data_IF_772689077874
#
_entry.id   IF_772689077874
#
_cell.length_a   1.000
_cell.length_b   1.000
_cell.length_c   1.000
_cell.angle_alpha   90.00
_cell.angle_beta   90.00
_cell.angle_gamma   90.00
#
_symmetry.space_group_name_H-M   'P 1'
#
loop_
_entity.id
_entity.type
_entity.pdbx_description
1 polymer ?
#
# COMPACT_ATOMS: atom_id res chain seq x y z
N UNK A 1 -106.75 56.23 30.80
CA UNK A 1 -106.02 55.39 31.56
C UNK A 1 -107.58 54.05 31.96
N UNK A 2 -106.60 52.63 32.41
CA UNK A 2 -105.46 52.53 32.27
C UNK A 2 -104.14 52.42 30.94
N UNK A 3 -102.68 51.61 30.33
CA UNK A 3 -102.28 50.52 31.50
C UNK A 3 -100.78 50.48 30.69
N UNK A 4 -100.26 49.57 31.66
CA UNK A 4 -98.79 49.57 30.72
C UNK A 4 -98.57 47.76 31.90
N UNK A 5 -97.42 47.38 31.88
CA UNK A 5 -96.84 46.72 31.03
C UNK A 5 -95.97 45.46 30.67
N UNK A 6 -94.82 44.63 30.07
CA UNK A 6 -93.92 43.61 30.08
C UNK A 6 -92.91 44.13 29.55
N UNK A 7 -91.88 44.60 30.31
CA UNK A 7 -90.31 44.37 29.51
C UNK A 7 -90.30 42.92 30.34
N UNK A 8 -89.25 42.52 29.16
CA UNK A 8 -88.72 41.11 29.19
C UNK A 8 -86.52 41.39 29.03
N UNK A 9 -85.86 41.08 30.26
CA UNK A 9 -84.37 41.76 30.24
C UNK A 9 -83.56 40.54 29.33
N UNK A 10 -82.81 41.21 28.05
CA UNK A 10 -82.21 40.62 27.69
C UNK A 10 -81.11 41.19 27.14
N UNK A 11 -80.17 42.39 27.87
CA UNK A 11 -79.25 43.20 27.78
C UNK A 11 -77.69 42.59 28.24
N UNK A 12 -77.56 41.49 28.89
CA UNK A 12 -76.38 41.21 29.42
C UNK A 12 -75.18 40.69 28.50
N UNK A 13 -75.82 39.62 27.70
CA UNK A 13 -75.08 38.65 26.66
C UNK A 13 -74.45 39.15 25.47
N UNK A 14 -74.76 40.16 24.86
CA UNK A 14 -74.41 40.92 23.42
C UNK A 14 -72.67 41.44 23.99
N UNK A 15 -72.58 42.21 25.06
CA UNK A 15 -71.50 42.88 25.47
C UNK A 15 -70.16 42.21 25.84
N UNK A 16 -70.86 40.84 26.31
CA UNK A 16 -70.02 39.48 26.90
C UNK A 16 -69.03 38.81 25.53
N UNK A 17 -70.31 38.45 24.44
CA UNK A 17 -69.76 37.87 23.45
C UNK A 17 -69.35 38.89 22.77
N UNK A 18 -69.07 40.07 22.48
CA UNK A 18 -68.66 40.85 21.39
C UNK A 18 -66.94 41.20 22.53
N UNK A 19 -66.91 41.29 23.70
CA UNK A 19 -65.44 40.71 24.72
C UNK A 19 -64.87 39.54 24.41
N UNK A 20 -65.33 38.52 24.46
CA UNK A 20 -64.87 37.22 24.78
C UNK A 20 -64.37 36.92 22.97
N UNK A 21 -64.95 37.58 21.97
CA UNK A 21 -65.03 37.53 20.54
C UNK A 21 -63.24 38.28 20.39
N UNK A 22 -62.96 39.29 20.94
CA UNK A 22 -61.84 40.33 21.07
C UNK A 22 -60.94 39.51 21.51
N UNK A 23 -60.96 39.16 22.79
CA UNK A 23 -60.10 38.60 23.64
C UNK A 23 -59.56 37.35 22.51
N UNK A 24 -60.56 36.69 22.53
CA UNK A 24 -60.12 35.56 21.78
C UNK A 24 -59.20 35.42 20.34
N UNK A 25 -59.96 36.54 19.66
CA UNK A 25 -59.11 36.88 18.29
C UNK A 25 -57.83 37.42 18.46
N UNK A 26 -57.31 38.12 19.73
CA UNK A 26 -56.51 38.71 20.05
C UNK A 26 -55.28 37.89 20.53
N UNK A 27 -56.02 36.96 21.25
CA UNK A 27 -55.20 35.85 21.77
C UNK A 27 -54.26 34.88 20.56
N UNK A 28 -55.39 34.45 19.62
CA UNK A 28 -55.23 33.76 18.60
C UNK A 28 -53.84 34.73 17.60
N UNK A 29 -54.68 35.93 17.22
CA UNK A 29 -52.86 36.83 16.66
C UNK A 29 -51.92 36.75 17.42
N UNK A 30 -51.98 37.07 19.03
CA UNK A 30 -50.68 36.45 19.43
C UNK A 30 -50.15 35.35 19.08
N UNK A 31 -50.92 34.19 19.49
CA UNK A 31 -50.04 32.84 19.19
C UNK A 31 -49.60 32.58 18.04
N UNK A 32 -50.10 33.25 16.55
CA UNK A 32 -49.86 32.78 15.34
C UNK A 32 -48.38 33.69 14.88
N UNK A 33 -48.03 34.52 16.02
CA UNK A 33 -47.12 35.58 15.81
C UNK A 33 -45.96 34.57 16.73
N UNK A 34 -45.98 34.12 17.74
CA UNK A 34 -45.49 33.51 18.42
C UNK A 34 -44.52 32.21 17.85
N UNK A 35 -45.53 31.27 17.34
CA UNK A 35 -45.47 30.12 16.70
C UNK A 35 -44.89 29.90 15.61
N UNK A 36 -45.14 31.42 14.57
CA UNK A 36 -44.21 31.66 13.43
C UNK A 36 -42.94 32.31 13.89
N UNK A 37 -42.31 33.34 15.26
CA UNK A 37 -41.57 33.58 15.12
C UNK A 37 -40.44 32.50 15.58
N UNK A 38 -41.49 31.49 16.36
CA UNK A 38 -40.17 30.46 16.95
C UNK A 38 -39.77 29.18 15.42
N UNK A 39 -40.82 29.15 14.63
CA UNK A 39 -40.73 28.71 13.63
C UNK A 39 -39.55 29.10 12.75
N UNK A 40 -39.67 30.90 12.54
CA UNK A 40 -38.54 31.12 11.48
C UNK A 40 -37.05 31.40 13.03
N UNK A 41 -37.05 31.37 13.77
CA UNK A 41 -35.72 30.86 14.47
C UNK A 41 -35.38 29.74 14.43
N UNK A 42 -35.93 29.05 14.21
CA UNK A 42 -35.68 26.88 14.21
C UNK A 42 -35.38 27.16 12.84
N UNK A 43 -35.80 27.60 12.22
CA UNK A 43 -35.40 27.33 10.45
C UNK A 43 -33.97 27.88 10.42
N UNK A 44 -33.80 29.80 11.11
CA UNK A 44 -32.48 30.09 10.88
C UNK A 44 -31.14 29.07 11.97
N UNK A 45 -31.57 28.50 12.79
CA UNK A 45 -30.73 27.84 13.46
C UNK A 45 -30.37 26.52 12.63
N UNK A 46 -31.13 25.67 12.38
CA UNK A 46 -31.16 24.36 11.03
C UNK A 46 -30.86 24.73 10.06
N UNK A 47 -30.54 25.57 9.35
CA UNK A 47 -30.22 26.28 8.33
C UNK A 47 -28.43 26.66 8.97
N UNK A 48 -28.47 26.95 9.79
CA UNK A 48 -27.22 27.69 9.76
C UNK A 48 -26.57 26.74 10.13
N UNK A 49 -26.67 25.55 11.18
CA UNK A 49 -26.06 24.57 11.60
C UNK A 49 -25.67 23.03 10.62
N UNK A 50 -26.63 22.99 9.84
CA UNK A 50 -27.00 21.99 8.13
C UNK A 50 -25.71 23.53 7.52
N UNK A 51 -25.57 24.30 7.30
CA UNK A 51 -24.63 24.74 6.28
C UNK A 51 -23.19 24.95 6.80
N UNK A 52 -23.27 25.21 8.15
CA UNK A 52 -21.70 24.89 8.54
C UNK A 52 -21.29 22.94 9.05
N UNK A 53 -21.88 22.44 9.17
CA UNK A 53 -22.12 20.72 8.49
C UNK A 53 -21.64 20.47 7.39
N UNK A 54 -22.10 20.55 6.62
CA UNK A 54 -21.87 20.28 5.07
C UNK A 54 -20.91 21.32 4.83
N UNK A 55 -20.38 22.40 5.40
CA UNK A 55 -19.24 22.82 4.76
C UNK A 55 -17.71 22.52 5.26
N UNK A 56 -18.40 21.63 6.32
CA UNK A 56 -17.22 21.45 7.04
C UNK A 56 -16.84 19.72 6.77
N UNK A 57 -17.56 18.89 6.51
CA UNK A 57 -17.68 17.67 5.69
C UNK A 57 -17.01 17.79 4.22
N UNK A 58 -17.16 19.39 3.76
CA UNK A 58 -16.59 19.60 2.07
C UNK A 58 -15.22 20.05 2.30
N UNK A 59 -14.83 20.52 3.62
CA UNK A 59 -13.59 21.12 3.77
C UNK A 59 -12.88 19.83 4.27
N UNK A 60 -12.96 18.98 4.90
CA UNK A 60 -12.85 17.47 5.38
C UNK A 60 -12.66 16.47 4.23
N UNK A 61 -13.61 16.49 3.14
CA UNK A 61 -13.68 15.58 1.94
C UNK A 61 -12.23 16.36 1.14
N UNK A 62 -12.21 17.25 1.33
CA UNK A 62 -11.51 18.04 0.16
C UNK A 62 -9.98 17.85 0.41
N UNK A 63 -9.49 17.85 2.21
CA UNK A 63 -8.72 17.48 2.53
C UNK A 63 -8.29 16.30 2.14
N UNK A 64 -8.73 15.20 2.69
CA UNK A 64 -9.02 14.13 2.36
C UNK A 64 -8.56 13.69 0.82
N UNK A 65 -9.33 14.14 -0.07
CA UNK A 65 -9.15 13.85 -0.99
C UNK A 65 -8.04 14.65 -2.07
N UNK A 66 -7.23 15.59 -1.14
CA UNK A 66 -5.78 16.57 -1.06
C UNK A 66 -4.71 15.65 -0.67
N UNK A 67 -4.82 14.85 0.47
CA UNK A 67 -3.93 14.04 0.73
C UNK A 67 -3.96 12.64 0.55
N UNK A 68 -4.84 12.07 0.06
CA UNK A 68 -4.66 10.83 -0.63
C UNK A 68 -4.30 11.02 -1.81
N UNK A 69 -4.18 12.34 -3.02
CA UNK A 69 -3.83 12.93 -4.15
C UNK A 69 -2.00 12.79 -3.87
N UNK A 70 -1.43 13.79 -3.08
CA UNK A 70 -0.18 13.78 -2.64
C UNK A 70 0.70 12.48 -2.15
N UNK A 71 0.12 11.59 -1.56
CA UNK A 71 -0.11 10.39 -0.94
C UNK A 71 0.28 9.14 -2.17
N UNK A 72 -1.07 9.38 -2.96
CA UNK A 72 -0.55 8.95 -4.67
C UNK A 72 0.32 8.99 -5.52
N UNK A 73 0.67 10.56 -5.60
CA UNK A 73 1.44 10.52 -6.51
C UNK A 73 3.53 10.52 -5.33
N UNK A 74 3.20 10.42 -4.23
CA UNK A 74 4.40 10.28 -3.41
C UNK A 74 4.59 8.46 -4.03
N UNK A 75 3.47 7.71 -3.65
CA UNK A 75 3.52 5.99 -4.06
C UNK A 75 3.94 5.77 -5.13
N UNK A 76 3.56 6.47 -6.72
CA UNK A 76 4.28 6.39 -7.65
C UNK A 76 5.20 6.60 -8.23
N UNK A 77 5.72 7.75 -7.54
CA UNK A 77 7.23 7.96 -7.56
C UNK A 77 8.28 6.91 -7.23
N UNK A 78 7.66 6.63 -5.91
CA UNK A 78 8.66 5.62 -5.15
C UNK A 78 8.72 4.09 -6.07
N UNK A 79 7.60 3.85 -6.57
CA UNK A 79 7.09 2.88 -7.13
C UNK A 79 7.78 2.76 -8.27
N UNK A 80 7.92 4.08 -9.09
CA UNK A 80 8.80 4.22 -10.82
C UNK A 80 10.24 4.08 -9.95
N UNK A 81 10.84 4.87 -8.86
CA UNK A 81 12.00 4.50 -8.80
C UNK A 81 12.41 3.39 -8.21
N UNK A 82 11.56 2.63 -7.49
CA UNK A 82 12.12 0.98 -6.71
C UNK A 82 11.73 0.45 -8.46
N UNK A 83 11.74 0.24 -9.38
CA UNK A 83 11.54 -0.18 -10.41
C UNK A 83 12.78 -0.17 -10.88
N UNK A 84 13.73 1.00 -11.02
CA UNK A 84 14.93 1.38 -11.36
C UNK A 84 15.80 1.16 -10.66
N UNK A 85 15.96 1.10 -9.05
CA UNK A 85 16.71 0.58 -8.28
C UNK A 85 16.66 -1.38 -8.31
N UNK A 86 15.98 -1.82 -8.78
CA UNK A 86 15.83 -2.75 -9.30
C UNK A 86 16.58 -4.07 -10.20
N UNK A 87 16.24 -2.92 -11.52
CA UNK A 87 16.78 -2.99 -12.72
C UNK A 87 18.41 -2.60 -11.96
N UNK A 88 18.88 -1.57 -11.81
CA UNK A 88 19.81 -1.42 -11.30
C UNK A 88 20.83 -2.79 -10.73
N UNK A 89 20.27 -2.62 -9.80
CA UNK A 89 20.64 -4.36 -8.85
C UNK A 89 20.92 -5.48 -9.63
N UNK A 90 19.24 -5.59 -10.20
CA UNK A 90 20.16 -6.87 -11.16
C UNK A 90 20.72 -6.77 -11.91
N UNK A 91 21.19 -5.86 -12.77
CA UNK A 91 22.52 -5.59 -13.60
C UNK A 91 23.75 -5.37 -12.93
N UNK A 92 23.87 -5.40 -11.70
CA UNK A 92 24.63 -5.41 -10.61
C UNK A 92 25.36 -6.85 -10.67
N UNK A 93 24.12 -7.56 -9.65
CA UNK A 93 24.52 -8.84 -9.32
C UNK A 93 24.79 -9.46 -10.91
N UNK A 94 24.16 -9.46 -12.06
CA UNK A 94 24.61 -10.05 -13.01
C UNK A 94 26.07 -9.50 -13.22
N UNK A 95 26.48 -8.28 -13.30
CA UNK A 95 28.20 -8.52 -13.56
C UNK A 95 28.79 -8.76 -12.56
N UNK A 96 28.49 -9.07 -11.04
CA UNK A 96 29.34 -9.51 -10.18
C UNK A 96 29.47 -10.98 -10.35
N UNK A 97 28.50 -11.83 -10.68
CA UNK A 97 28.40 -13.11 -11.08
C UNK A 97 28.84 -13.82 -11.90
N UNK A 98 28.93 -12.88 -12.54
CA UNK A 98 29.51 -13.19 -14.14
C UNK A 98 31.32 -12.69 -14.12
N UNK A 99 31.59 -11.73 -13.41
CA UNK A 99 33.29 -11.85 -13.00
C UNK A 99 33.83 -12.73 -11.92
N UNK A 100 32.59 -13.20 -10.82
CA UNK A 100 33.36 -14.23 -10.08
C UNK A 100 32.93 -15.76 -10.86
N UNK A 101 32.34 -16.21 -11.44
CA UNK A 101 32.21 -17.18 -12.77
C UNK A 101 33.70 -17.13 -13.56
N UNK A 102 34.03 -15.84 -14.11
CA UNK A 102 35.50 -15.70 -14.42
C UNK A 102 36.82 -15.83 -13.47
N UNK A 103 36.85 -15.76 -12.25
CA UNK A 103 37.59 -15.71 -10.94
C UNK A 103 37.87 -17.61 -10.84
N UNK A 104 36.70 -18.00 -11.32
CA UNK A 104 36.19 -19.88 -10.69
C UNK A 104 36.98 -20.52 -11.46
N UNK A 105 36.71 -20.00 -12.55
CA UNK A 105 37.72 -20.45 -14.31
C UNK A 105 39.06 -20.48 -14.23
N UNK A 106 39.95 -19.02 -13.69
CA UNK A 106 41.16 -18.93 -13.43
C UNK A 106 41.70 -19.66 -12.07
N UNK A 107 40.71 -20.04 -11.10
CA UNK A 107 41.11 -20.58 -9.46
C UNK A 107 41.18 -22.46 -10.13
N UNK A 108 40.02 -22.65 -10.98
CA UNK A 108 40.44 -24.28 -11.50
C UNK A 108 41.82 -24.39 -12.78
N UNK A 109 41.99 -23.01 -13.45
CA UNK A 109 43.13 -23.34 -13.92
C UNK A 109 44.59 -23.48 -13.56
N UNK A 110 44.56 -22.91 -12.45
CA UNK A 110 45.71 -22.65 -11.24
C UNK A 110 45.83 -23.70 -10.17
N UNK A 111 44.46 -24.87 -10.11
CA UNK A 111 44.66 -25.62 -9.32
C UNK A 111 44.90 -27.01 -10.23
N UNK A 112 44.88 -26.86 -11.51
CA UNK A 112 45.44 -27.94 -12.67
C UNK A 112 46.96 -28.07 -12.86
N UNK A 113 47.59 -27.01 -12.93
CA UNK A 113 48.74 -26.45 -12.86
C UNK A 113 49.58 -26.70 -11.30
N UNK A 114 48.63 -26.80 -10.17
CA UNK A 114 49.51 -27.46 -8.48
C UNK A 114 49.40 -28.93 -8.72
N UNK A 115 48.52 -29.38 -9.32
CA UNK A 115 48.19 -30.76 -9.80
C UNK A 115 49.63 -31.40 -10.79
N UNK A 116 49.53 -30.79 -11.65
CA UNK A 116 50.44 -31.16 -12.48
C UNK A 116 52.36 -30.82 -11.69
N UNK A 117 52.31 -30.17 -11.31
CA UNK A 117 53.57 -30.03 -10.61
C UNK A 117 53.62 -31.22 -9.03
N UNK A 118 52.19 -31.49 -8.93
CA UNK A 118 52.21 -32.59 -7.64
C UNK A 118 52.27 -34.06 -8.29
N UNK A 119 51.93 -34.44 -9.69
CA UNK A 119 52.05 -35.41 -10.26
C UNK A 119 54.02 -35.70 -10.66
N UNK A 120 54.45 -34.74 -11.05
CA UNK A 120 55.75 -34.45 -11.36
C UNK A 120 56.67 -34.93 -9.97
N UNK A 121 56.43 -34.15 -9.04
CA UNK A 121 56.97 -34.66 -7.76
C UNK A 121 56.65 -35.92 -7.56
N UNK A 122 55.60 -36.66 -7.15
CA UNK A 122 55.14 -37.68 -7.29
C UNK A 122 56.12 -38.91 -8.12
N UNK A 123 56.29 -38.69 -9.26
CA UNK A 123 57.11 -39.62 -10.19
C UNK A 123 58.54 -39.35 -9.80
N UNK A 124 58.95 -38.71 -9.68
CA UNK A 124 60.14 -38.81 -8.95
C UNK A 124 60.13 -39.25 -7.65
N UNK A 125 59.48 -39.95 -6.76
CA UNK A 125 59.64 -40.78 -5.66
C UNK A 125 59.34 -41.90 -5.87
N UNK A 126 58.78 -42.39 -7.54
CA UNK A 126 58.58 -44.25 -7.93
C UNK A 126 59.74 -44.49 -7.68
N UNK A 127 59.96 -46.00 -7.42
CA UNK A 127 61.25 -47.03 -7.66
C UNK A 127 61.09 -48.25 -8.48
N UNK A 128 59.67 -48.52 -8.70
CA UNK A 128 58.94 -49.71 -9.43
C UNK A 128 58.12 -49.49 -10.62
N UNK A 129 58.07 -49.94 -11.87
CA UNK A 129 56.76 -49.72 -12.97
C UNK A 129 55.37 -50.39 -12.18
N UNK A 130 55.53 -50.98 -11.15
CA UNK A 130 54.14 -50.90 -10.35
C UNK A 130 54.03 -49.40 -9.92
N UNK A 131 54.87 -48.94 -8.96
CA UNK A 131 54.16 -47.41 -8.32
C UNK A 131 54.10 -46.42 -8.99
N UNK A 132 54.59 -46.86 -10.50
CA UNK A 132 54.51 -45.76 -11.63
C UNK A 132 52.57 -45.99 -12.07
N UNK A 133 52.64 -46.69 -12.34
CA UNK A 133 51.08 -47.49 -12.52
C UNK A 133 49.73 -47.22 -11.87
N UNK A 134 50.18 -47.64 -10.37
CA UNK A 134 49.51 -46.88 -9.31
C UNK A 134 49.70 -45.58 -9.05
N UNK A 135 50.49 -44.96 -9.43
CA UNK A 135 50.53 -43.06 -9.41
C UNK A 135 49.50 -42.96 -10.69
N UNK A 136 49.37 -43.37 -11.86
CA UNK A 136 48.92 -43.25 -12.99
C UNK A 136 47.38 -42.99 -12.60
N UNK A 137 47.63 -44.14 -12.05
CA UNK A 137 45.71 -44.13 -11.56
C UNK A 137 45.09 -43.39 -10.50
N UNK A 138 46.04 -42.70 -9.65
CA UNK A 138 45.22 -42.25 -8.69
C UNK A 138 45.58 -40.55 -9.47
N UNK A 139 46.70 -40.35 -10.08
CA UNK A 139 46.50 -39.44 -10.91
C UNK A 139 45.11 -38.79 -11.44
N UNK A 140 45.04 -39.96 -12.26
CA UNK A 140 43.45 -39.96 -13.31
C UNK A 140 42.50 -39.78 -12.74
N UNK A 141 42.33 -40.42 -11.37
CA UNK A 141 41.09 -40.67 -10.60
C UNK A 141 40.79 -39.79 -9.72
N UNK A 142 42.11 -38.46 -9.12
CA UNK A 142 42.12 -37.28 -8.57
C UNK A 142 41.62 -36.55 -9.54
N UNK A 143 42.21 -36.22 -10.76
CA UNK A 143 41.64 -35.73 -12.00
C UNK A 143 40.36 -35.81 -12.12
N UNK A 144 40.07 -36.63 -12.31
CA UNK A 144 38.28 -36.83 -12.65
C UNK A 144 37.29 -36.30 -11.70
N UNK A 145 37.60 -36.87 -10.44
CA UNK A 145 36.85 -36.33 -8.87
C UNK A 145 36.98 -34.54 -8.94
N UNK A 146 38.50 -34.20 -9.36
CA UNK A 146 38.15 -32.52 -9.49
C UNK A 146 37.37 -32.16 -10.59
N UNK A 147 37.62 -32.49 -12.06
CA UNK A 147 36.64 -32.06 -12.94
C UNK A 147 35.03 -31.78 -12.73
N UNK A 148 35.26 -33.08 -12.20
CA UNK A 148 33.17 -33.26 -11.72
C UNK A 148 33.12 -32.51 -10.45
N UNK A 149 33.60 -32.14 -9.65
CA UNK A 149 33.49 -31.11 -8.52
C UNK A 149 33.79 -29.66 -8.86
N UNK A 150 34.38 -29.61 -10.00
CA UNK A 150 34.70 -28.16 -10.76
C UNK A 150 33.53 -27.72 -11.47
N UNK A 151 33.23 -28.79 -12.27
CA UNK A 151 31.82 -28.77 -13.09
C UNK A 151 30.44 -28.79 -12.13
N UNK A 152 30.31 -29.06 -11.63
CA UNK A 152 29.09 -28.71 -10.30
C UNK A 152 29.56 -27.92 -9.55
N UNK A 153 30.64 -27.47 -9.13
CA UNK A 153 30.54 -26.12 -8.72
C UNK A 153 30.26 -24.90 -10.25
N UNK A 154 30.99 -25.00 -10.87
CA UNK A 154 30.37 -23.66 -12.18
C UNK A 154 28.85 -24.01 -12.63
N UNK A 155 28.00 -25.18 -12.65
CA UNK A 155 26.21 -25.17 -12.79
C UNK A 155 25.90 -24.64 -11.54
N UNK A 156 26.27 -25.08 -10.37
CA UNK A 156 26.02 -24.21 -9.06
C UNK A 156 25.95 -22.64 -9.28
N UNK A 157 26.81 -22.07 -9.64
CA UNK A 157 27.51 -20.94 -9.56
C UNK A 157 26.41 -20.45 -10.62
N UNK A 158 26.42 -20.36 -12.01
CA UNK A 158 25.89 -20.07 -13.30
C UNK A 158 24.17 -20.29 -12.73
N UNK A 159 23.58 -21.27 -11.97
CA UNK A 159 22.54 -21.15 -11.71
C UNK A 159 22.15 -20.21 -10.73
N UNK A 160 23.43 -19.66 -9.47
CA UNK A 160 23.22 -18.37 -8.80
C UNK A 160 22.96 -17.35 -9.28
N UNK A 161 23.92 -17.07 -10.26
CA UNK A 161 23.84 -16.13 -11.00
C UNK A 161 23.16 -15.37 -11.80
N UNK A 162 21.75 -16.23 -12.13
CA UNK A 162 20.19 -16.37 -12.38
C UNK A 162 19.50 -15.88 -11.53
N UNK A 163 19.49 -16.70 -10.36
CA UNK A 163 18.29 -16.60 -9.47
C UNK A 163 18.99 -14.66 -8.90
N UNK A 164 20.00 -14.98 -8.51
CA UNK A 164 20.36 -13.24 -7.97
C UNK A 164 20.10 -12.41 -8.76
N UNK A 165 19.93 -12.28 -9.92
CA UNK A 165 20.06 -11.05 -11.35
C UNK A 165 18.56 -11.41 -11.11
N UNK A 166 17.59 -12.09 -10.91
CA UNK A 166 16.20 -12.18 -11.42
C UNK A 166 15.57 -11.83 -10.20
N UNK A 167 15.90 -12.16 -8.73
CA UNK A 167 15.20 -12.06 -7.53
C UNK A 167 14.94 -10.51 -7.20
N UNK A 168 15.48 -9.41 -7.76
CA UNK A 168 15.10 -8.12 -7.05
C UNK A 168 13.66 -7.49 -8.53
N UNK A 169 13.81 -8.20 -9.43
CA UNK A 169 12.49 -8.35 -10.31
C UNK A 169 11.69 -8.68 -10.30
N UNK A 170 11.41 -10.35 -9.55
CA UNK A 170 10.98 -10.63 -9.16
C UNK A 170 10.24 -10.09 -7.40
N UNK A 171 10.44 -9.72 -6.79
CA UNK A 171 10.53 -8.44 -5.49
C UNK A 171 9.55 -7.40 -5.92
N UNK A 172 9.75 -7.06 -7.35
CA UNK A 172 8.88 -5.28 -8.07
C UNK A 172 7.43 -6.58 -8.05
N UNK A 173 7.64 -7.78 -8.82
CA UNK A 173 6.47 -8.79 -9.11
C UNK A 173 5.56 -8.39 -7.82
N UNK A 174 6.14 -9.06 -6.99
CA UNK A 174 5.41 -8.74 -5.60
C UNK A 174 4.96 -7.56 -4.91
N UNK A 175 5.74 -6.58 -5.01
CA UNK A 175 4.94 -5.58 -4.48
C UNK A 175 4.11 -4.34 -5.08
N UNK A 176 3.72 -4.88 -7.02
CA UNK A 176 2.57 -4.34 -7.47
C UNK A 176 1.70 -5.33 -7.40
N UNK A 177 1.86 -7.10 -7.03
CA UNK A 177 0.50 -7.59 -6.88
C UNK A 177 0.07 -7.06 -5.76
N UNK A 178 0.77 -6.72 -4.54
CA UNK A 178 0.64 -6.06 -3.45
C UNK A 178 -0.50 -4.64 -3.48
N UNK A 179 0.10 -3.83 -4.28
CA UNK A 179 -0.73 -2.48 -4.40
C UNK A 179 -1.85 -2.69 -5.28
N UNK A 180 -1.99 -3.71 -6.29
CA UNK A 180 -3.19 -4.06 -6.73
C UNK A 180 -3.99 -4.79 -5.99
N UNK A 181 -3.97 -5.42 -4.90
CA UNK A 181 -4.36 -6.02 -3.93
C UNK A 181 -5.05 -5.58 -3.20
N UNK A 182 -4.56 -4.48 -2.78
CA UNK A 182 -5.17 -3.19 -1.65
C UNK A 182 -6.61 -3.16 -2.28
N UNK A 183 -7.61 -3.32 -1.22
CA UNK A 183 -8.90 -2.41 -1.80
C UNK A 183 -8.77 -1.00 -1.90
N UNK A 184 -8.86 -0.47 -3.20
CA UNK A 184 -8.88 0.91 -2.99
C UNK A 184 -10.48 1.40 -2.26
N UNK A 185 -10.07 2.66 -1.30
CA UNK A 185 -10.85 3.04 -0.25
C UNK A 185 -12.32 3.15 -0.90
N UNK A 186 -13.25 2.89 0.07
CA UNK A 186 -14.38 3.10 -0.48
C UNK A 186 -14.46 4.18 0.53
#
# INVERSE_FOLDING_TARGET
MPAKPKTIAATTDVTQIVADAAASSSAQAQKLIEDSTAQAQKIIEESTSQARIVLEKSMEQAQKTAADMSKAAEDAAAFSRGNVEAFTKAAQLYFTGVQDLGRQVVASMQGMSDHALEGVKAMTSARSLKDVADLQASLARTAFEKSMADATKLQEAAMKVAEESFAPISARVTVAVEKLARPIAA
#
